data_IF_263964891749
#
_entry.id   IF_263964891749
#
_cell.length_a   1.000
_cell.length_b   1.000
_cell.length_c   1.000
_cell.angle_alpha   90.00
_cell.angle_beta   90.00
_cell.angle_gamma   90.00
#
_symmetry.space_group_name_H-M   'P 1'
#
loop_
_entity.id
_entity.type
_entity.pdbx_description
1 polymer ?
#
# COMPACT_ATOMS: atom_id res chain seq x y z
N UNK A 1 17.24 4.97 6.39
CA UNK A 1 15.83 5.08 5.08
C UNK A 1 14.66 4.54 6.14
N UNK A 2 13.53 5.51 6.35
CA UNK A 2 12.66 4.51 7.18
C UNK A 2 12.25 3.50 5.99
N UNK A 3 11.56 1.87 6.64
CA UNK A 3 11.17 0.97 6.32
C UNK A 3 9.44 1.17 6.36
N UNK A 4 8.62 2.14 6.18
CA UNK A 4 7.31 2.17 6.66
C UNK A 4 6.34 1.31 6.24
N UNK A 5 6.85 0.05 4.90
CA UNK A 5 6.18 -1.09 5.32
C UNK A 5 6.16 -2.50 6.02
N UNK A 6 7.57 -2.43 6.93
CA UNK A 6 7.51 -3.48 7.55
C UNK A 6 7.24 -2.96 9.07
N UNK A 7 6.43 -4.17 9.36
CA UNK A 7 5.95 -3.68 10.13
C UNK A 7 5.88 -5.04 11.07
N UNK A 8 6.40 -4.74 13.03
CA UNK A 8 6.62 -5.35 13.53
C UNK A 8 5.20 -6.17 14.17
N UNK A 9 5.20 -7.21 13.98
CA UNK A 9 3.96 -8.17 14.18
C UNK A 9 4.04 -8.86 15.64
N UNK A 10 4.98 -8.39 16.45
CA UNK A 10 5.39 -9.60 18.16
C UNK A 10 4.53 -8.97 18.92
N UNK A 11 3.61 -7.77 18.93
CA UNK A 11 2.44 -7.36 19.43
C UNK A 11 0.89 -7.57 18.97
N UNK A 12 0.74 -7.74 18.10
CA UNK A 12 0.04 -7.91 17.58
C UNK A 12 -0.89 -9.21 17.40
N UNK A 13 0.70 -10.11 17.10
CA UNK A 13 0.32 -11.97 17.69
C UNK A 13 0.84 -12.57 19.19
N UNK A 14 -0.02 -11.41 20.07
CA UNK A 14 0.41 -11.54 21.52
C UNK A 14 -1.19 -12.10 22.12
N UNK A 15 -1.86 -11.37 21.75
CA UNK A 15 -3.40 -11.44 21.49
C UNK A 15 -3.92 -12.09 20.20
N UNK A 16 -4.72 -13.24 20.61
CA UNK A 16 -6.09 -13.20 19.20
C UNK A 16 -7.16 -12.35 19.18
N UNK A 17 -7.53 -12.00 17.54
CA UNK A 17 -8.14 -11.08 17.91
C UNK A 17 -7.40 -9.31 17.51
N UNK A 18 -6.45 -9.08 18.12
CA UNK A 18 -5.47 -8.10 18.13
C UNK A 18 -5.67 -7.55 16.61
N UNK A 19 -6.01 -6.11 16.58
CA UNK A 19 -5.76 -5.58 15.03
C UNK A 19 -4.88 -4.12 14.93
N UNK A 20 -4.56 -3.94 14.00
CA UNK A 20 -3.45 -2.74 13.84
C UNK A 20 -3.82 -1.76 12.63
N UNK A 21 -3.87 -0.72 12.33
CA UNK A 21 -4.04 0.21 11.18
C UNK A 21 -2.69 0.76 11.10
N UNK A 22 -2.79 0.45 9.84
CA UNK A 22 -1.43 1.39 9.46
C UNK A 22 -1.68 2.35 8.49
N UNK A 23 -1.30 3.52 7.79
CA UNK A 23 -1.77 4.53 7.04
C UNK A 23 -0.19 5.50 6.96
N UNK A 24 0.25 5.33 5.82
CA UNK A 24 1.72 5.78 5.32
C UNK A 24 1.38 6.35 4.01
N UNK A 25 2.65 7.32 3.65
CA UNK A 25 2.94 7.52 2.49
C UNK A 25 4.60 6.76 1.69
N UNK A 26 4.27 5.97 0.73
CA UNK A 26 6.01 6.02 0.30
C UNK A 26 6.00 6.06 -0.97
N UNK A 27 7.46 6.30 -1.34
CA UNK A 27 7.88 6.77 -2.78
C UNK A 27 7.25 6.00 -3.77
N UNK A 28 7.37 6.22 -5.17
CA UNK A 28 6.30 5.48 -6.10
C UNK A 28 7.82 4.20 -6.54
N UNK A 29 9.37 4.81 -6.04
CA UNK A 29 10.09 3.80 -6.70
C UNK A 29 10.08 2.51 -5.48
N UNK A 30 9.64 2.52 -4.38
CA UNK A 30 9.52 1.59 -3.15
C UNK A 30 8.06 0.38 -3.43
N UNK A 31 7.28 0.56 -4.43
CA UNK A 31 6.20 0.16 -4.39
C UNK A 31 6.16 -0.46 -6.24
N UNK A 32 5.69 -1.61 -6.23
CA UNK A 32 6.29 -2.28 -7.74
C UNK A 32 4.85 -2.36 -8.06
N UNK A 33 4.10 -1.46 -9.47
CA UNK A 33 3.11 -1.75 -9.78
C UNK A 33 2.61 -2.24 -10.69
N UNK A 34 3.87 -3.24 -11.31
CA UNK A 34 3.91 -3.42 -12.64
C UNK A 34 3.20 -2.68 -13.91
N UNK A 35 3.29 -1.56 -13.95
CA UNK A 35 2.51 -0.74 -14.97
C UNK A 35 3.43 0.81 -15.04
N UNK A 36 3.79 0.67 -16.22
CA UNK A 36 5.29 1.91 -16.03
C UNK A 36 4.16 3.28 -16.27
N UNK A 37 2.55 3.51 -16.52
CA UNK A 37 1.56 4.61 -16.48
C UNK A 37 1.90 5.29 -15.01
N UNK A 38 2.59 4.98 -13.92
CA UNK A 38 2.30 5.10 -12.37
C UNK A 38 3.06 6.44 -12.75
N UNK A 39 2.46 7.11 -12.25
CA UNK A 39 3.45 8.46 -11.62
C UNK A 39 4.42 8.47 -10.18
N UNK A 40 5.72 9.00 -11.16
CA UNK A 40 6.45 9.06 -9.66
C UNK A 40 6.01 10.27 -8.21
N UNK A 41 4.87 9.93 -7.83
CA UNK A 41 4.38 10.96 -6.70
C UNK A 41 4.31 9.63 -5.49
N UNK A 42 3.94 10.09 -4.25
CA UNK A 42 4.16 9.54 -2.97
C UNK A 42 2.45 9.02 -3.13
N UNK A 43 2.58 7.14 -2.68
CA UNK A 43 1.34 6.42 -3.15
C UNK A 43 0.98 6.28 -1.04
N UNK A 44 -0.42 6.56 -1.36
CA UNK A 44 -0.95 6.40 -0.09
C UNK A 44 -1.13 4.80 0.00
N UNK A 45 -0.68 4.27 1.11
CA UNK A 45 -1.22 3.21 1.60
C UNK A 45 -2.23 2.71 2.86
N UNK A 46 -3.05 2.43 2.68
CA UNK A 46 -3.84 2.06 4.20
C UNK A 46 -3.94 0.75 4.13
N UNK A 47 -3.65 -0.04 5.27
CA UNK A 47 -3.83 -1.20 5.45
C UNK A 47 -3.91 -1.46 6.69
N UNK A 48 -5.03 -2.82 6.80
CA UNK A 48 -5.81 -3.16 7.83
C UNK A 48 -4.80 -4.65 8.44
N UNK A 49 -4.26 -4.77 9.58
CA UNK A 49 -4.05 -6.08 9.94
C UNK A 49 -4.97 -6.60 10.79
N UNK A 50 -4.76 -8.08 11.14
CA UNK A 50 -5.76 -8.62 11.89
C UNK A 50 -5.08 -9.79 12.54
N UNK A 51 -4.82 -10.14 13.57
CA UNK A 51 -4.11 -11.32 14.26
C UNK A 51 -5.02 -12.73 14.69
N UNK A 52 -5.31 -13.76 13.46
CA UNK A 52 -5.88 -14.88 13.47
C UNK A 52 -5.45 -16.29 13.81
N UNK A 53 -6.32 -17.06 13.84
CA UNK A 53 -5.38 -18.30 14.82
C UNK A 53 -4.48 -18.97 14.39
N UNK A 54 -4.19 -18.31 13.07
CA UNK A 54 -2.46 -19.28 12.62
C UNK A 54 -2.13 -18.21 11.67
N UNK A 55 -2.19 -16.98 12.01
CA UNK A 55 -1.17 -16.21 11.07
C UNK A 55 -1.63 -14.30 11.56
N UNK A 56 -1.31 -13.70 10.47
CA UNK A 56 -2.05 -12.64 10.44
C UNK A 56 -3.24 -11.94 8.78
N UNK A 57 -3.88 -11.43 9.16
CA UNK A 57 -4.40 -11.41 7.94
C UNK A 57 -4.11 -9.56 7.76
N UNK A 58 -3.82 -9.88 6.71
CA UNK A 58 -3.31 -8.47 5.64
C UNK A 58 -4.96 -7.84 4.49
N UNK A 59 -5.19 -6.71 4.94
CA UNK A 59 -6.02 -5.96 3.59
C UNK A 59 -5.62 -4.68 3.59
N UNK A 60 -5.92 -4.08 2.55
CA UNK A 60 -5.58 -2.76 2.22
C UNK A 60 -6.08 -1.89 0.73
N UNK A 61 -5.31 -1.01 1.28
CA UNK A 61 -5.56 -0.04 -0.62
C UNK A 61 -4.39 0.83 -0.27
N UNK A 62 -3.67 0.76 -1.77
CA UNK A 62 -2.50 1.55 -2.23
C UNK A 62 -3.48 2.64 -3.30
N UNK A 63 -3.21 3.69 -3.28
CA UNK A 63 -3.57 5.18 -4.49
C UNK A 63 -2.37 5.39 -5.15
N UNK A 64 -2.20 5.20 -6.02
CA UNK A 64 -1.28 5.83 -6.90
C UNK A 64 -1.76 6.68 -8.30
N UNK A 65 -1.07 7.29 -8.78
CA UNK A 65 -1.51 8.32 -9.39
C UNK A 65 -0.88 7.69 -10.44
N UNK A 66 -2.10 7.83 -12.01
CA UNK A 66 -1.42 7.39 -13.35
C UNK A 66 -1.60 8.16 -13.98
N UNK A 67 -0.88 8.17 -15.50
CA UNK A 67 -0.85 9.14 -16.35
C UNK A 67 -1.04 8.49 -17.76
N UNK A 68 -1.60 8.91 -18.53
CA UNK A 68 -1.85 8.44 -20.18
C UNK A 68 -2.55 9.36 -21.04
N UNK A 69 -2.77 8.57 -22.40
CA UNK A 69 -3.18 8.95 -23.40
C UNK A 69 -4.88 8.80 -24.21
N UNK A 70 -5.98 9.69 -23.91
CA UNK A 70 -6.88 9.55 -24.70
C UNK A 70 -6.33 9.02 -26.15
N UNK A 71 -7.71 7.55 -26.75
CA UNK A 71 -7.05 6.95 -27.97
C UNK A 71 -7.78 7.43 -28.77
N UNK A 72 -8.77 8.35 -28.45
CA UNK A 72 -9.46 9.28 -29.14
C UNK A 72 -9.28 10.40 -29.66
N UNK A 73 -8.78 10.99 -28.46
CA UNK A 73 -8.55 12.79 -28.80
C UNK A 73 -6.99 12.58 -28.85
N UNK A 74 -6.04 11.86 -28.08
CA UNK A 74 -4.57 12.41 -28.56
C UNK A 74 -4.42 12.90 -27.12
N UNK A 75 -5.39 13.23 -26.10
CA UNK A 75 -5.10 14.38 -24.82
C UNK A 75 -4.44 13.45 -24.24
N UNK A 76 -3.81 14.17 -22.90
CA UNK A 76 -3.59 13.70 -21.92
C UNK A 76 -4.64 13.18 -21.01
N UNK A 77 -4.50 12.16 -20.11
CA UNK A 77 -5.50 11.65 -19.05
C UNK A 77 -4.60 12.25 -17.19
#
# INVERSE_FOLDING_TARGET
>A
MAKPLIVNVIELLRWPGSSKDIAVEVAADDFEFEDARIVSEPIAIAVHMEAITNGVSVSGVAHAAWAGECRRCLTPL
#
